data_IF_825952434766
#
_entry.id   IF_825952434766
#
_cell.length_a   1.000
_cell.length_b   1.000
_cell.length_c   1.000
_cell.angle_alpha   90.00
_cell.angle_beta   90.00
_cell.angle_gamma   90.00
#
_symmetry.space_group_name_H-M   'P 1'
#
loop_
_entity.id
_entity.type
_entity.pdbx_description
1 polymer ?
#
# COMPACT_ATOMS: atom_id res chain seq x y z
N UNK A 1 -63.92 -3.13 30.08
CA UNK A 1 -63.73 -4.40 29.16
C UNK A 1 -61.95 -4.75 29.08
N UNK A 2 -61.87 -5.51 29.72
CA UNK A 2 -61.77 -7.30 29.07
C UNK A 2 -61.40 -7.67 27.86
N UNK A 3 -60.33 -8.25 28.18
CA UNK A 3 -59.94 -9.03 27.28
C UNK A 3 -58.98 -8.63 25.69
N UNK A 4 -57.91 -9.47 25.21
CA UNK A 4 -57.12 -10.86 25.52
C UNK A 4 -55.54 -10.18 25.92
N UNK A 5 -55.18 -11.22 27.12
CA UNK A 5 -53.96 -11.74 26.92
C UNK A 5 -53.75 -13.36 26.76
N UNK A 6 -53.04 -14.08 26.77
CA UNK A 6 -53.01 -15.66 26.76
C UNK A 6 -53.37 -16.24 25.55
N UNK A 7 -52.19 -17.14 24.77
CA UNK A 7 -51.57 -18.59 25.60
C UNK A 7 -50.41 -18.35 24.94
N UNK A 8 -49.52 -18.60 26.65
CA UNK A 8 -48.21 -19.58 26.45
C UNK A 8 -47.38 -19.53 26.03
N UNK A 9 -45.88 -19.43 26.83
CA UNK A 9 -44.98 -19.92 27.70
C UNK A 9 -43.47 -20.78 26.94
N UNK A 10 -42.71 -20.76 27.45
CA UNK A 10 -42.27 -20.78 28.41
C UNK A 10 -40.87 -20.07 28.08
N UNK A 11 -40.31 -19.40 29.14
CA UNK A 11 -38.97 -19.22 29.64
C UNK A 11 -37.89 -19.76 29.41
N UNK A 12 -36.82 -19.58 28.91
CA UNK A 12 -35.37 -20.03 29.62
C UNK A 12 -34.43 -18.51 29.66
N UNK A 13 -34.42 -18.21 30.89
CA UNK A 13 -33.07 -16.59 30.94
C UNK A 13 -32.23 -17.16 30.03
N UNK A 14 -30.98 -16.36 29.85
CA UNK A 14 -30.08 -15.13 30.35
C UNK A 14 -29.67 -14.23 29.39
N UNK A 15 -29.94 -13.16 29.55
CA UNK A 15 -29.86 -11.93 31.37
C UNK A 15 -29.17 -11.61 30.51
N UNK A 16 -29.73 -9.90 30.50
CA UNK A 16 -28.93 -8.45 30.65
C UNK A 16 -27.75 -7.64 30.07
N UNK A 17 -27.75 -6.89 29.59
CA UNK A 17 -28.30 -5.16 29.51
C UNK A 17 -27.85 -5.18 28.25
N UNK A 18 -28.98 -4.54 27.33
CA UNK A 18 -29.33 -3.07 26.51
C UNK A 18 -29.50 -2.24 27.37
N UNK A 19 -28.98 -1.13 27.25
CA UNK A 19 -29.36 -0.03 27.58
C UNK A 19 -30.03 1.06 25.81
N UNK A 20 -30.53 1.38 25.81
CA UNK A 20 -30.72 1.93 24.42
C UNK A 20 -30.94 3.61 24.67
N UNK A 21 -30.32 4.23 23.57
CA UNK A 21 -30.94 5.89 23.55
C UNK A 21 -30.39 6.26 21.92
N UNK A 22 -31.05 6.36 21.03
CA UNK A 22 -31.50 7.57 20.36
C UNK A 22 -30.08 7.96 19.92
N UNK A 23 -29.28 8.55 18.78
CA UNK A 23 -29.22 8.93 18.01
C UNK A 23 -29.23 8.60 16.19
N UNK A 24 -30.12 9.27 15.76
CA UNK A 24 -30.54 8.57 14.39
C UNK A 24 -29.13 9.70 13.39
N UNK A 25 -28.33 8.69 12.50
CA UNK A 25 -27.58 8.66 12.62
C UNK A 25 -25.83 7.83 12.00
N UNK A 26 -25.81 6.86 11.38
CA UNK A 26 -24.92 5.23 11.16
C UNK A 26 -25.92 4.15 11.93
N UNK A 27 -26.20 3.58 10.59
CA UNK A 27 -26.83 2.27 10.63
C UNK A 27 -25.01 1.40 10.28
N UNK A 28 -24.69 1.35 11.64
CA UNK A 28 -23.65 0.10 12.01
C UNK A 28 -24.19 -1.28 11.88
N UNK A 29 -24.12 -2.26 10.79
CA UNK A 29 -24.41 -3.34 10.84
C UNK A 29 -22.92 -4.71 10.86
N UNK A 30 -22.47 -4.53 12.82
CA UNK A 30 -22.18 -5.68 12.89
C UNK A 30 -22.42 -6.91 12.61
N UNK A 31 -22.58 -7.60 11.95
CA UNK A 31 -22.38 -8.86 11.96
C UNK A 31 -21.10 -9.48 11.94
N UNK A 32 -20.80 -10.55 13.20
CA UNK A 32 -19.75 -11.18 13.40
C UNK A 32 -19.58 -12.02 11.82
N UNK A 33 -18.57 -11.69 10.91
CA UNK A 33 -18.04 -11.98 9.89
C UNK A 33 -16.66 -12.97 10.32
N UNK A 34 -16.60 -14.33 9.79
CA UNK A 34 -15.26 -15.21 9.83
C UNK A 34 -14.30 -15.32 8.59
N UNK A 35 -13.33 -15.32 9.23
CA UNK A 35 -12.05 -14.92 8.56
C UNK A 35 -11.58 -14.54 7.00
N UNK A 36 -12.64 -15.44 6.12
CA UNK A 36 -12.51 -15.27 5.01
C UNK A 36 -13.07 -13.83 4.43
N UNK A 37 -14.02 -13.03 4.98
CA UNK A 37 -14.58 -11.73 4.54
C UNK A 37 -13.35 -10.55 4.65
N UNK A 38 -12.56 -10.26 4.64
CA UNK A 38 -11.48 -9.24 5.03
C UNK A 38 -11.01 -8.82 3.51
N UNK A 39 -10.86 -9.20 2.52
CA UNK A 39 -10.88 -8.74 1.23
C UNK A 39 -12.57 -8.48 0.42
N UNK A 40 -13.75 -9.52 0.88
CA UNK A 40 -14.92 -8.99 0.71
C UNK A 40 -15.73 -7.36 1.63
N UNK A 41 -15.09 -7.10 2.73
CA UNK A 41 -14.98 -6.16 3.26
C UNK A 41 -15.67 -4.72 2.59
N UNK A 42 -14.87 -4.50 1.73
CA UNK A 42 -14.52 -3.49 0.64
C UNK A 42 -13.44 -3.57 -1.05
N UNK A 43 -14.85 -3.77 -1.80
CA UNK A 43 -14.32 -3.98 -2.84
C UNK A 43 -13.48 -2.65 -3.70
N UNK A 44 -12.06 -3.30 -3.82
CA UNK A 44 -11.18 -2.46 -4.22
C UNK A 44 -10.53 -2.86 -5.46
N UNK A 45 -11.08 -3.71 -5.64
CA UNK A 45 -10.67 -4.20 -7.53
C UNK A 45 -11.23 -3.71 -8.27
N UNK A 46 -12.83 -2.84 -7.94
CA UNK A 46 -13.47 -1.82 -9.16
C UNK A 46 -14.30 -2.89 -10.09
N UNK A 47 -14.73 -4.25 -9.59
CA UNK A 47 -14.86 -5.46 -9.92
C UNK A 47 -16.54 -5.07 -10.83
N UNK A 48 -17.45 -3.94 -9.65
CA UNK A 48 -18.75 -3.91 -9.80
C UNK A 48 -19.03 -2.51 -10.05
N UNK A 49 -18.22 -1.30 -9.53
CA UNK A 49 -17.82 -0.13 -9.35
C UNK A 49 -17.07 0.05 -8.84
N UNK A 50 -16.18 1.76 -9.17
CA UNK A 50 -15.40 2.02 -8.78
C UNK A 50 -15.89 3.20 -7.31
N UNK A 51 -15.04 2.77 -5.92
CA UNK A 51 -15.29 3.71 -5.08
C UNK A 51 -13.72 4.28 -4.55
N UNK A 52 -12.44 3.70 -5.02
CA UNK A 52 -11.29 3.75 -4.71
C UNK A 52 -10.55 3.62 -6.00
N UNK A 53 -9.35 4.30 -6.31
CA UNK A 53 -8.24 3.39 -6.79
C UNK A 53 -6.70 4.31 -6.63
N UNK A 54 -6.62 3.35 -5.39
CA UNK A 54 -5.30 3.36 -4.68
C UNK A 54 -3.88 2.68 -5.64
N UNK A 55 -4.45 1.80 -6.44
CA UNK A 55 -3.52 1.02 -7.65
C UNK A 55 -3.86 1.07 -8.75
N UNK A 56 -4.85 1.60 -9.26
CA UNK A 56 -5.11 1.82 -10.43
C UNK A 56 -6.44 0.93 -10.76
N UNK A 57 -6.90 0.65 -11.51
CA UNK A 57 -8.32 0.02 -11.96
C UNK A 57 -7.90 -0.85 -13.13
N UNK A 58 -8.60 -2.18 -12.81
CA UNK A 58 -9.40 -2.70 -14.38
C UNK A 58 -8.11 -3.78 -15.10
N UNK A 59 -8.16 -3.54 -16.43
CA UNK A 59 -6.88 -4.02 -17.03
C UNK A 59 -5.48 -3.82 -16.47
N UNK A 60 -4.75 -2.87 -15.81
CA UNK A 60 -3.87 -1.98 -15.52
C UNK A 60 -3.57 -2.24 -14.29
N UNK A 61 -4.84 -2.81 -13.57
CA UNK A 61 -4.92 -2.31 -12.13
C UNK A 61 -3.34 -3.55 -11.44
N UNK A 62 -2.92 -2.36 -10.10
CA UNK A 62 -1.59 -2.87 -9.79
C UNK A 62 -1.40 -4.17 -9.59
N UNK A 63 -0.64 -5.41 -9.99
CA UNK A 63 -0.29 -6.81 -9.72
C UNK A 63 -0.27 -7.01 -8.55
N UNK A 64 0.52 -5.87 -7.53
CA UNK A 64 1.19 -6.34 -5.95
C UNK A 64 0.29 -5.65 -5.48
N UNK A 65 -1.05 -5.36 -5.92
CA UNK A 65 -1.91 -4.72 -4.80
C UNK A 65 -1.70 -5.64 -3.54
N UNK A 66 -2.47 -7.10 -3.08
CA UNK A 66 -2.48 -7.04 -1.72
C UNK A 66 -0.97 -7.54 -1.23
N UNK A 67 -0.12 -7.28 -1.73
CA UNK A 67 1.37 -7.51 -0.91
C UNK A 67 1.54 -6.46 -0.66
N UNK A 68 1.20 -5.08 -1.42
CA UNK A 68 1.08 -3.94 -0.75
C UNK A 68 0.27 -3.56 0.64
N UNK A 69 -0.89 -3.57 0.67
CA UNK A 69 -2.18 -3.75 1.25
C UNK A 69 -1.41 -4.11 2.87
N UNK A 70 -0.64 -5.61 2.54
CA UNK A 70 -0.66 -6.90 3.70
C UNK A 70 1.32 -5.96 4.65
N UNK A 71 1.51 -5.26 3.54
CA UNK A 71 2.78 -4.46 3.82
C UNK A 71 2.92 -3.53 4.53
N UNK A 72 1.28 -2.75 3.81
CA UNK A 72 1.09 -1.65 4.60
C UNK A 72 0.37 -1.56 6.17
N UNK A 73 -0.44 -2.57 6.51
CA UNK A 73 -1.24 -2.95 7.48
C UNK A 73 0.15 -3.61 8.59
N UNK A 74 1.49 -4.20 7.71
CA UNK A 74 2.15 -4.46 8.86
C UNK A 74 2.81 -3.89 9.51
N UNK A 75 3.51 -2.97 8.50
CA UNK A 75 4.34 -2.30 9.00
C UNK A 75 3.43 -1.03 10.05
N UNK A 76 2.20 -0.55 9.52
CA UNK A 76 1.62 0.21 10.16
C UNK A 76 0.97 -0.07 11.78
N UNK A 77 0.62 -1.44 12.11
CA UNK A 77 -0.05 -1.87 13.00
C UNK A 77 1.49 -2.05 14.07
N UNK A 78 2.78 -2.28 13.76
CA UNK A 78 4.11 -2.55 14.57
C UNK A 78 4.11 -1.41 14.82
N UNK A 79 4.59 -0.13 13.74
CA UNK A 79 4.58 1.41 14.21
C UNK A 79 3.82 1.96 15.61
N UNK A 80 2.07 1.77 15.57
CA UNK A 80 1.73 2.18 16.39
C UNK A 80 2.08 1.55 17.34
N UNK A 81 2.09 0.02 17.53
CA UNK A 81 2.02 -0.27 18.67
C UNK A 81 3.72 -0.64 19.63
N UNK A 82 4.23 -0.22 18.79
CA UNK A 82 5.47 0.03 19.63
C UNK A 82 5.86 1.35 20.04
N UNK A 83 5.21 2.52 19.04
CA UNK A 83 5.08 4.23 19.48
C UNK A 83 4.13 4.36 19.37
N UNK A 84 4.20 5.56 20.59
CA UNK A 84 3.39 7.25 20.63
C UNK A 84 3.80 7.87 19.42
N UNK A 85 3.01 8.37 18.36
CA UNK A 85 3.83 9.66 17.12
C UNK A 85 2.97 10.08 17.74
N UNK A 86 3.77 11.70 17.78
CA UNK A 86 3.63 12.97 18.33
C UNK A 86 4.31 13.61 17.47
N UNK A 87 4.22 15.31 17.10
CA UNK A 87 4.98 16.60 16.30
C UNK A 87 6.03 16.95 17.50
N UNK A 88 7.46 17.27 16.38
CA UNK A 88 8.51 17.84 17.29
C UNK A 88 7.72 18.71 17.68
N UNK A 89 7.75 19.74 18.94
CA UNK A 89 7.37 20.86 20.02
C UNK A 89 6.24 21.33 19.15
N UNK A 90 5.09 19.95 19.16
CA UNK A 90 3.62 20.66 19.40
C UNK A 90 2.91 21.59 18.32
N UNK A 91 4.06 21.30 16.78
CA UNK A 91 4.01 21.70 15.70
C UNK A 91 2.77 21.66 15.21
N UNK A 92 1.84 21.42 14.48
CA UNK A 92 0.56 21.26 13.55
C UNK A 92 1.16 20.31 12.20
N UNK A 93 0.61 19.12 11.80
CA UNK A 93 0.53 18.63 10.64
C UNK A 93 -0.19 19.35 10.01
N UNK A 94 1.01 19.56 8.46
CA UNK A 94 0.58 20.08 7.35
C UNK A 94 0.46 18.69 6.40
N UNK A 95 -1.15 19.25 5.93
CA UNK A 95 -1.38 17.81 4.65
C UNK A 95 -1.71 18.16 3.39
N UNK A 96 -0.88 19.47 3.48
CA UNK A 96 -1.35 19.45 1.71
C UNK A 96 -0.25 19.11 1.17
N UNK A 97 -0.76 18.56 0.18
CA UNK A 97 0.20 18.10 -0.89
C UNK A 97 1.03 18.75 -1.60
N UNK A 98 2.06 18.68 -1.92
CA UNK A 98 3.28 19.15 -2.62
C UNK A 98 2.99 18.71 -3.93
N UNK A 99 2.62 19.65 -5.17
CA UNK A 99 2.72 19.69 -6.31
C UNK A 99 3.78 18.96 -7.15
N UNK A 100 3.84 17.76 -7.12
CA UNK A 100 4.92 17.08 -7.87
C UNK A 100 4.08 15.69 -9.05
N UNK A 101 4.90 16.26 -10.26
CA UNK A 101 4.40 15.40 -11.74
C UNK A 101 2.73 15.45 -12.19
N UNK A 102 1.69 14.81 -10.96
CA UNK A 102 0.68 14.33 -11.19
C UNK A 102 -0.56 15.42 -11.05
N UNK A 103 -1.28 16.64 -11.64
CA UNK A 103 -1.93 17.49 -11.59
C UNK A 103 -3.05 17.05 -11.12
N UNK A 104 -4.03 16.87 -10.01
CA UNK A 104 -4.96 16.55 -9.03
C UNK A 104 -5.66 17.81 -9.93
N UNK A 105 -6.74 17.97 -10.20
CA UNK A 105 -7.94 19.00 -10.52
C UNK A 105 -8.83 19.23 -8.59
N UNK A 106 -8.11 20.37 -8.25
CA UNK A 106 -8.59 21.13 -7.25
C UNK A 106 -10.31 21.52 -6.95
N UNK A 107 -10.62 22.42 -8.10
CA UNK A 107 -11.96 22.73 -8.22
C UNK A 107 -12.64 22.27 -9.88
N UNK A 108 -13.59 21.70 -9.97
CA UNK A 108 -14.11 20.83 -11.01
C UNK A 108 -14.64 22.35 -12.62
N UNK A 109 -13.87 22.91 -12.79
CA UNK A 109 -14.13 24.01 -13.32
C UNK A 109 -14.51 23.60 -14.73
N UNK A 110 -14.53 22.61 -15.19
CA UNK A 110 -14.65 22.14 -16.54
C UNK A 110 -15.34 21.13 -17.22
N UNK A 111 -16.09 20.85 -15.89
CA UNK A 111 -16.67 19.58 -15.83
C UNK A 111 -16.39 18.01 -15.71
N UNK A 112 -16.96 16.70 -16.20
CA UNK A 112 -16.16 15.63 -15.51
C UNK A 112 -15.63 14.89 -16.65
N UNK A 113 -15.47 15.40 -17.78
CA UNK A 113 -14.39 14.95 -18.99
C UNK A 113 -14.20 16.38 -19.44
N UNK A 114 -12.76 16.71 -19.43
CA UNK A 114 -12.35 17.55 -20.04
C UNK A 114 -10.77 17.48 -21.18
N UNK A 115 -10.49 18.32 -21.88
CA UNK A 115 -9.14 18.03 -22.81
C UNK A 115 -7.69 19.24 -22.60
N UNK A 116 -6.99 18.95 -21.83
CA UNK A 116 -5.95 19.64 -21.70
C UNK A 116 -4.89 19.22 -23.18
N UNK A 117 -4.12 20.14 -23.67
CA UNK A 117 -3.07 20.06 -24.16
C UNK A 117 -1.94 19.58 -23.90
N UNK A 118 -1.26 18.79 -23.47
CA UNK A 118 -0.12 18.16 -23.06
C UNK A 118 1.21 18.35 -23.84
N UNK A 119 1.96 18.46 -24.21
CA UNK A 119 2.64 19.30 -25.59
C UNK A 119 2.20 19.17 -27.10
N UNK A 120 2.33 17.61 -27.63
CA UNK A 120 1.89 17.81 -29.58
C UNK A 120 0.27 16.68 -29.04
N UNK A 121 -0.03 16.10 -28.11
CA UNK A 121 -1.18 15.62 -27.79
C UNK A 121 -2.13 15.55 -27.15
N UNK A 122 -3.04 15.67 -27.32
CA UNK A 122 -4.52 16.07 -26.48
C UNK A 122 -4.07 14.64 -25.52
N UNK A 123 -4.68 15.60 -23.95
CA UNK A 123 -4.93 14.44 -22.95
C UNK A 123 -6.14 15.02 -22.65
N UNK A 124 -6.95 13.85 -22.47
CA UNK A 124 -8.36 13.80 -21.68
C UNK A 124 -8.57 13.06 -20.76
N UNK A 125 -9.21 13.76 -19.52
CA UNK A 125 -8.97 13.73 -17.83
C UNK A 125 -10.53 12.97 -17.75
N UNK A 126 -11.09 12.37 -16.98
CA UNK A 126 -12.27 12.01 -16.60
C UNK A 126 -12.32 12.42 -14.95
N UNK A 127 -13.19 12.71 -14.55
CA UNK A 127 -12.80 13.56 -12.88
C UNK A 127 -14.51 12.34 -12.26
N UNK A 128 -14.82 11.45 -12.70
CA UNK A 128 -15.96 10.99 -12.32
C UNK A 128 -15.76 9.37 -11.78
N UNK A 129 -16.06 8.49 -10.66
CA UNK A 129 -16.13 6.83 -10.87
C UNK A 129 -16.88 6.25 -12.27
N UNK A 130 -17.89 6.96 -12.17
CA UNK A 130 -18.67 6.20 -13.29
C UNK A 130 -17.73 6.10 -14.75
N UNK A 131 -17.51 7.12 -15.14
CA UNK A 131 -16.70 7.40 -16.00
C UNK A 131 -15.09 6.38 -15.91
N UNK A 132 -14.75 6.72 -14.96
CA UNK A 132 -13.80 5.77 -14.91
C UNK A 132 -13.75 4.10 -15.16
N UNK A 133 -15.05 4.42 -14.55
CA UNK A 133 -15.41 2.63 -14.31
C UNK A 133 -15.86 1.98 -15.86
N UNK A 134 -16.16 3.08 -16.88
CA UNK A 134 -16.65 2.98 -18.05
C UNK A 134 -15.58 2.73 -19.11
N UNK A 135 -14.46 3.48 -18.37
CA UNK A 135 -13.21 3.39 -19.31
C UNK A 135 -12.68 2.15 -18.84
N UNK A 136 -11.92 1.91 -17.61
CA UNK A 136 -10.70 1.29 -17.28
C UNK A 136 -11.82 -0.02 -17.01
N UNK A 137 -12.59 -0.37 -16.86
CA UNK A 137 -13.62 -1.75 -16.53
C UNK A 137 -14.05 -2.22 -17.43
N UNK A 138 -15.40 -1.61 -18.25
CA UNK A 138 -15.72 -1.81 -19.06
C UNK A 138 -15.15 -2.01 -20.29
N UNK A 139 -14.70 -0.91 -21.01
CA UNK A 139 -13.84 -0.68 -22.35
C UNK A 139 -12.39 -1.14 -21.52
N UNK A 140 -11.69 -1.93 -20.57
CA UNK A 140 -10.60 -1.83 -20.17
C UNK A 140 -9.73 -2.04 -21.08
N UNK A 141 -10.14 -2.75 -22.31
CA UNK A 141 -9.14 -3.50 -23.42
C UNK A 141 -8.93 -1.93 -24.31
N UNK A 142 -9.99 -1.23 -24.79
CA UNK A 142 -9.41 -0.29 -25.55
C UNK A 142 -8.89 0.85 -24.59
N UNK A 143 -8.56 1.11 -23.36
CA UNK A 143 -7.91 2.02 -22.72
C UNK A 143 -6.46 1.67 -22.00
N UNK A 144 -6.31 0.40 -21.65
CA UNK A 144 -5.13 0.04 -21.61
C UNK A 144 -3.99 -0.01 -21.83
N UNK A 145 -4.03 0.52 -23.29
CA UNK A 145 -2.74 0.92 -23.92
C UNK A 145 -2.06 2.38 -23.44
N UNK A 146 -0.43 2.27 -24.01
CA UNK A 146 0.23 3.13 -23.51
C UNK A 146 0.66 4.03 -24.62
N UNK A 147 0.22 5.12 -24.81
CA UNK A 147 0.98 6.05 -25.91
C UNK A 147 2.76 5.49 -26.05
N UNK A 148 3.02 6.46 -27.27
CA UNK A 148 4.65 5.58 -27.59
C UNK A 148 5.30 6.91 -26.90
N UNK A 149 6.40 6.17 -25.92
CA UNK A 149 7.28 7.00 -25.25
C UNK A 149 8.05 7.72 -26.10
N UNK A 150 8.33 9.47 -25.94
CA UNK A 150 9.16 9.95 -26.72
C UNK A 150 10.98 9.53 -26.04
N UNK A 151 11.89 9.70 -26.89
CA UNK A 151 13.61 9.30 -26.88
C UNK A 151 13.74 8.80 -25.34
N UNK A 152 13.60 9.78 -24.77
CA UNK A 152 14.35 9.76 -23.14
C UNK A 152 13.04 8.97 -22.19
N UNK A 153 11.88 8.51 -22.95
CA UNK A 153 11.47 7.65 -22.04
C UNK A 153 11.40 6.14 -22.65
N UNK A 154 11.98 6.51 -23.78
CA UNK A 154 12.59 4.76 -24.55
C UNK A 154 13.18 4.33 -23.79
N UNK A 155 14.79 5.29 -23.56
CA UNK A 155 15.56 5.04 -22.64
C UNK A 155 15.42 4.41 -21.06
N UNK A 156 14.56 4.98 -20.39
CA UNK A 156 14.21 4.92 -19.08
C UNK A 156 13.10 3.55 -18.90
N UNK A 157 12.64 3.27 -19.88
CA UNK A 157 11.58 2.17 -20.10
C UNK A 157 11.97 0.86 -20.81
N UNK A 158 13.62 1.06 -21.12
CA UNK A 158 13.72 -0.39 -21.85
C UNK A 158 13.17 -0.43 -23.24
N UNK A 159 12.77 0.87 -23.96
CA UNK A 159 11.93 1.06 -25.27
C UNK A 159 10.27 0.29 -25.11
N UNK A 160 9.92 0.29 -23.35
CA UNK A 160 8.73 -0.08 -22.82
C UNK A 160 8.69 -0.90 -23.12
N UNK A 161 9.47 -1.99 -22.26
CA UNK A 161 9.38 -3.39 -22.19
C UNK A 161 9.28 -3.82 -20.56
N UNK A 162 8.56 -2.85 -20.04
CA UNK A 162 8.21 -3.45 -18.35
C UNK A 162 6.96 -3.20 -18.44
N UNK A 163 6.05 -3.20 -17.70
CA UNK A 163 4.48 -3.49 -17.22
C UNK A 163 4.03 -2.47 -16.70
N UNK A 164 4.46 -1.00 -16.02
CA UNK A 164 3.91 0.41 -16.48
C UNK A 164 3.88 0.78 -17.41
N UNK A 165 4.65 0.70 -18.81
CA UNK A 165 4.27 1.48 -19.78
C UNK A 165 4.74 1.03 -21.04
N UNK A 166 4.87 -0.74 -20.76
CA UNK A 166 4.31 -1.60 -22.30
C UNK A 166 3.05 -0.94 -23.19
N UNK A 167 2.90 -0.86 -24.06
CA UNK A 167 1.55 -1.34 -24.94
C UNK A 167 1.10 -2.49 -24.28
N UNK A 168 -0.80 -2.43 -24.43
CA UNK A 168 -1.59 -3.59 -24.19
C UNK A 168 -1.23 -4.88 -25.31
N UNK A 169 -0.19 -5.84 -25.17
CA UNK A 169 -0.33 -6.68 -25.73
C UNK A 169 0.59 -7.92 -25.22
N UNK A 170 1.13 -8.96 -26.23
CA UNK A 170 1.52 -10.28 -25.41
C UNK A 170 3.18 -9.74 -24.32
N UNK A 171 3.79 -9.00 -24.84
CA UNK A 171 5.00 -8.60 -24.17
C UNK A 171 4.15 -8.27 -22.71
N UNK A 172 3.41 -7.18 -22.47
CA UNK A 172 2.88 -6.79 -21.30
C UNK A 172 2.13 -7.88 -20.05
N UNK A 173 1.27 -8.98 -21.04
CA UNK A 173 0.84 -10.38 -20.56
C UNK A 173 1.62 -10.86 -19.98
N UNK A 174 3.46 -10.98 -20.76
CA UNK A 174 4.10 -12.00 -20.37
C UNK A 174 4.89 -11.69 -19.16
N UNK A 175 5.16 -10.38 -18.85
CA UNK A 175 6.34 -9.48 -17.75
C UNK A 175 4.81 -9.35 -16.97
N UNK A 176 3.56 -9.49 -17.22
CA UNK A 176 2.88 -9.50 -15.86
C UNK A 176 2.57 -10.61 -15.55
N UNK A 177 2.51 -11.90 -16.38
CA UNK A 177 2.60 -13.14 -15.91
C UNK A 177 3.26 -13.56 -14.99
N UNK A 178 4.65 -13.60 -15.44
CA UNK A 178 6.09 -13.71 -14.78
C UNK A 178 6.66 -13.16 -13.78
N UNK A 179 6.03 -11.59 -13.33
CA UNK A 179 5.91 -11.17 -11.96
C UNK A 179 4.87 -11.82 -11.00
N UNK A 180 3.55 -12.39 -11.82
CA UNK A 180 2.46 -12.91 -10.55
C UNK A 180 2.95 -14.23 -10.13
N UNK A 181 3.48 -14.91 -11.51
CA UNK A 181 3.66 -16.44 -10.46
C UNK A 181 5.14 -16.21 -10.17
N UNK A 182 6.06 -15.49 -10.47
CA UNK A 182 6.94 -15.99 -9.54
C UNK A 182 7.52 -14.87 -8.20
N UNK A 183 7.07 -13.81 -7.95
CA UNK A 183 7.34 -12.99 -6.98
C UNK A 183 5.91 -12.98 -6.34
N UNK A 184 4.81 -12.96 -7.13
CA UNK A 184 3.41 -11.95 -6.36
C UNK A 184 2.39 -13.22 -5.96
N UNK A 185 2.75 -14.61 -6.63
CA UNK A 185 1.92 -15.88 -6.32
C UNK A 185 1.59 -15.86 -4.56
N UNK A 186 0.44 -15.91 -3.85
CA UNK A 186 -0.25 -15.97 -2.99
C UNK A 186 0.48 -17.07 -1.94
N UNK A 187 1.19 -18.44 -2.63
CA UNK A 187 2.18 -19.27 -1.68
C UNK A 187 3.72 -18.80 -1.76
N UNK A 188 4.27 -17.87 -2.79
CA UNK A 188 5.30 -17.38 -2.46
C UNK A 188 5.11 -15.89 -1.50
N UNK A 189 4.04 -15.20 -1.69
CA UNK A 189 3.82 -13.94 -0.96
C UNK A 189 3.87 -14.71 0.78
N UNK A 190 3.87 -16.00 1.67
CA UNK A 190 3.68 -16.20 2.54
C UNK A 190 5.43 -16.92 2.93
N UNK A 191 6.10 -17.00 1.53
CA UNK A 191 7.29 -17.60 2.73
C UNK A 191 8.54 -16.08 2.23
N UNK A 192 7.84 -15.53 2.09
CA UNK A 192 8.62 -13.92 2.30
C UNK A 192 8.28 -13.35 3.92
N UNK A 193 7.74 -14.34 4.75
CA UNK A 193 7.44 -13.50 5.81
C UNK A 193 8.83 -13.08 7.04
N UNK A 194 9.43 -13.95 6.96
CA UNK A 194 11.42 -13.45 6.96
C UNK A 194 11.92 -12.57 6.90
N UNK A 195 11.50 -12.10 5.32
CA UNK A 195 11.65 -11.09 4.75
C UNK A 195 10.98 -9.64 5.15
N UNK A 196 9.56 -10.13 5.89
CA UNK A 196 9.20 -8.68 6.32
C UNK A 196 9.46 -8.86 7.71
N UNK A 197 9.70 -9.77 8.71
CA UNK A 197 10.08 -9.38 9.68
C UNK A 197 11.69 -8.75 9.87
N UNK A 198 12.72 -9.43 8.90
CA UNK A 198 13.91 -8.64 8.79
C UNK A 198 13.73 -7.16 8.40
N UNK A 199 12.96 -6.37 7.68
CA UNK A 199 12.43 -5.04 7.21
C UNK A 199 12.12 -4.44 8.49
N UNK A 200 10.99 -5.09 9.12
CA UNK A 200 10.71 -4.41 10.25
C UNK A 200 11.81 -4.32 11.41
N UNK A 201 12.71 -5.22 11.62
CA UNK A 201 14.10 -5.09 12.26
C UNK A 201 14.66 -4.24 12.30
N UNK A 202 15.10 -4.07 10.65
CA UNK A 202 16.09 -2.97 10.41
C UNK A 202 15.58 -1.70 10.69
N UNK A 203 13.81 -1.28 9.89
CA UNK A 203 13.20 0.24 10.56
C UNK A 203 13.40 0.37 12.14
N UNK A 204 12.79 -0.54 12.86
CA UNK A 204 12.84 -0.34 14.08
C UNK A 204 14.26 0.26 14.84
N UNK A 205 15.61 -0.70 14.36
CA UNK A 205 17.07 -0.38 14.83
C UNK A 205 17.24 1.22 14.08
N UNK A 206 16.95 1.82 12.85
CA UNK A 206 16.92 2.78 12.38
C UNK A 206 16.35 4.20 13.11
N UNK A 207 14.84 3.20 13.76
CA UNK A 207 14.03 4.24 14.42
C UNK A 207 14.03 4.79 15.80
N UNK A 208 14.90 3.83 16.59
CA UNK A 208 15.14 3.62 17.90
C UNK A 208 16.24 4.67 18.02
N UNK A 209 16.75 5.78 18.45
CA UNK A 209 18.11 6.58 18.68
C UNK A 209 18.88 5.82 19.70
N UNK A 210 20.12 6.00 20.08
CA UNK A 210 20.68 5.60 20.86
C UNK A 210 20.44 6.36 22.27
N UNK A 211 20.13 5.94 23.91
CA UNK A 211 20.13 6.94 24.45
C UNK A 211 20.48 8.07 24.72
N UNK A 212 21.43 8.21 24.38
CA UNK A 212 22.39 9.46 24.45
C UNK A 212 22.36 10.27 23.23
N UNK A 213 21.75 10.18 22.04
CA UNK A 213 21.21 10.60 20.94
C UNK A 213 19.95 11.09 20.40
N UNK A 214 19.19 10.72 21.35
CA UNK A 214 17.62 11.18 21.08
C UNK A 214 17.55 12.61 20.48
N UNK A 215 17.20 13.04 19.14
CA UNK A 215 17.23 14.09 18.50
C UNK A 215 16.49 15.51 19.09
N UNK A 216 16.68 16.23 19.53
CA UNK A 216 15.92 16.99 20.04
C UNK A 216 15.10 18.09 18.87
N UNK A 217 15.87 17.27 17.98
CA UNK A 217 15.20 18.23 16.56
C UNK A 217 13.91 16.89 15.75
N UNK A 218 13.84 15.67 15.91
CA UNK A 218 12.67 14.90 15.76
C UNK A 218 13.57 13.73 14.93
N UNK A 219 12.93 12.67 13.91
CA UNK A 219 13.11 11.87 13.24
C UNK A 219 12.80 12.19 11.92
N UNK A 220 13.18 12.17 10.66
CA UNK A 220 13.16 12.39 9.58
C UNK A 220 12.72 10.88 9.11
N UNK A 221 10.80 10.58 9.58
CA UNK A 221 10.94 8.87 8.75
C UNK A 221 10.75 8.27 7.32
N UNK A 222 10.93 9.77 6.29
CA UNK A 222 10.53 9.30 5.13
C UNK A 222 11.72 8.24 4.68
N UNK A 223 13.02 8.82 4.99
CA UNK A 223 14.30 7.79 4.67
C UNK A 223 14.30 6.87 5.45
N UNK A 224 13.81 6.59 6.68
CA UNK A 224 14.10 5.12 6.81
C UNK A 224 12.67 4.38 6.61
N UNK A 225 11.53 4.69 6.02
CA UNK A 225 10.72 3.98 5.35
C UNK A 225 11.22 3.60 3.64
N UNK A 226 11.60 4.30 2.68
CA UNK A 226 11.81 4.22 2.01
C UNK A 226 13.03 3.39 2.33
N UNK A 227 14.22 3.50 2.82
CA UNK A 227 15.01 2.21 3.22
C UNK A 227 14.51 0.84 3.43
N UNK A 228 13.83 0.38 4.30
CA UNK A 228 12.97 -0.16 4.96
C UNK A 228 12.16 -1.38 4.26
N UNK A 229 11.12 -0.08 3.24
CA UNK A 229 10.67 -1.25 2.17
C UNK A 229 11.62 -1.64 0.87
N UNK A 230 12.80 -1.10 0.65
CA UNK A 230 13.62 -0.98 -0.35
C UNK A 230 14.23 -2.58 0.30
N UNK A 231 15.26 -2.60 0.97
CA UNK A 231 15.61 -4.00 2.20
C UNK A 231 14.58 -4.59 1.92
N UNK A 232 13.19 -5.05 1.92
CA UNK A 232 12.27 -6.10 1.44
C UNK A 232 11.86 -6.56 0.69
N UNK A 233 12.02 -5.30 -0.75
CA UNK A 233 11.47 -5.98 -1.97
C UNK A 233 12.83 -6.42 -2.23
N UNK A 234 13.91 -5.95 -1.96
CA UNK A 234 15.19 -6.38 -2.26
C UNK A 234 15.33 -7.93 -1.76
N UNK A 235 15.17 -8.45 -0.42
CA UNK A 235 15.27 -9.78 -0.21
C UNK A 235 13.82 -10.44 -1.05
N UNK A 236 12.69 -9.61 -1.06
CA UNK A 236 12.09 -10.54 -1.98
C UNK A 236 12.39 -10.81 -2.96
N UNK A 237 12.98 -10.43 -4.19
CA UNK A 237 13.70 -10.39 -5.28
C UNK A 237 14.25 -11.35 -5.48
N UNK A 238 15.36 -11.83 -4.46
CA UNK A 238 16.79 -12.23 -4.92
C UNK A 238 16.68 -13.11 -3.72
N UNK A 239 15.89 -13.67 -2.95
CA UNK A 239 15.49 -14.81 -2.23
C UNK A 239 16.73 -14.77 -0.90
N UNK A 240 17.42 -14.11 -0.41
CA UNK A 240 18.79 -13.59 0.24
C UNK A 240 18.72 -12.24 0.87
N UNK A 241 19.53 -12.06 2.58
CA UNK A 241 20.17 -11.09 2.74
C UNK A 241 20.83 -10.49 2.17
N UNK A 242 21.19 -9.69 1.87
CA UNK A 242 22.38 -8.58 1.37
C UNK A 242 23.10 -8.02 2.23
N UNK A 243 24.52 -8.17 1.99
CA UNK A 243 24.79 -6.98 3.27
C UNK A 243 24.58 -5.78 2.96
N UNK A 244 24.78 -4.96 3.75
CA UNK A 244 25.13 -3.30 3.78
C UNK A 244 25.29 -2.53 2.50
N UNK A 245 26.87 -3.34 2.55
CA UNK A 245 27.39 -2.79 1.12
C UNK A 245 26.72 -3.11 -0.13
N UNK A 246 26.37 -4.73 -0.59
CA UNK A 246 25.73 -4.66 -1.40
C UNK A 246 24.43 -4.03 -1.75
N UNK A 247 23.56 -4.07 -0.83
CA UNK A 247 22.38 -3.24 -0.65
C UNK A 247 22.52 -1.43 -0.97
N UNK A 248 23.37 -0.97 -0.51
CA UNK A 248 23.68 0.52 -0.90
C UNK A 248 24.34 0.31 -2.54
N UNK A 249 25.15 -0.70 -2.68
CA UNK A 249 25.27 -1.03 -4.66
C UNK A 249 24.27 -1.32 -5.19
N UNK A 250 23.27 -2.15 -4.58
CA UNK A 250 21.81 -2.10 -5.70
C UNK A 250 21.08 -0.52 -5.42
N UNK A 251 21.04 0.15 -4.66
CA UNK A 251 20.41 1.12 -4.78
C UNK A 251 21.24 2.39 -4.96
N UNK A 252 22.21 2.41 -5.44
CA UNK A 252 23.53 3.48 -5.83
C UNK A 252 23.10 2.63 -7.53
N UNK A 253 23.24 1.32 -8.39
CA UNK A 253 22.79 1.09 -9.23
C UNK A 253 21.34 1.46 -9.71
N UNK A 254 20.50 1.53 -9.19
CA UNK A 254 19.23 2.02 -9.41
C UNK A 254 19.17 3.45 -9.74
N UNK A 255 19.53 4.06 -8.31
CA UNK A 255 19.64 5.46 -8.53
C UNK A 255 20.87 5.80 -9.65
N UNK A 256 21.66 5.08 -10.60
CA UNK A 256 22.59 5.35 -11.51
C UNK A 256 21.73 4.90 -12.66
N UNK A 257 20.83 3.72 -12.55
CA UNK A 257 19.94 3.66 -13.80
C UNK A 257 19.27 5.05 -14.29
N UNK A 258 18.92 5.66 -12.95
CA UNK A 258 17.94 6.51 -13.00
C UNK A 258 18.95 7.79 -14.18
N UNK A 259 19.87 7.82 -14.08
CA UNK A 259 21.20 9.09 -14.46
C UNK A 259 21.93 8.83 -16.14
N UNK A 260 22.34 7.35 -15.98
CA UNK A 260 23.20 7.17 -16.64
C UNK A 260 22.75 5.66 -17.70
N UNK A 261 22.34 6.16 -19.06
CA UNK A 261 21.75 5.39 -20.26
C UNK A 261 23.18 4.83 -21.11
N UNK A 262 22.76 3.55 -21.52
CA UNK A 262 23.69 2.84 -22.13
C UNK A 262 22.82 2.02 -22.77
N UNK A 263 23.10 1.96 -24.18
CA UNK A 263 22.06 1.29 -25.44
C UNK A 263 22.91 -0.07 -25.67
N UNK A 264 21.90 -1.02 -26.10
CA UNK A 264 21.97 -2.04 -26.78
C UNK A 264 20.56 -2.34 -27.23
N UNK A 265 19.89 -2.89 -28.34
CA UNK A 265 19.14 -3.37 -29.45
C UNK A 265 19.26 -4.39 -29.75
N UNK A 266 17.46 -5.63 -29.36
CA UNK A 266 17.64 -6.80 -30.05
C UNK A 266 15.54 -6.81 -30.07
N UNK A 267 15.57 -6.89 -30.63
CA UNK A 267 13.60 -7.38 -31.32
C UNK A 267 13.82 -8.89 -31.50
N UNK A 268 12.69 -9.53 -30.58
CA UNK A 268 12.44 -10.54 -31.15
C UNK A 268 10.56 -10.83 -30.30
N UNK A 269 9.68 -11.18 -30.90
CA UNK A 269 8.28 -11.72 -30.47
C UNK A 269 8.67 -13.43 -30.78
N UNK A 270 8.33 -14.59 -29.98
CA UNK A 270 6.77 -14.95 -29.87
C UNK A 270 7.21 -15.94 -28.62
N UNK A 271 6.90 -16.71 -28.12
CA UNK A 271 6.66 -18.03 -27.06
C UNK A 271 7.80 -18.10 -26.43
N UNK A 272 9.00 -16.99 -26.18
CA UNK A 272 9.68 -16.93 -25.97
C UNK A 272 10.29 -16.62 -23.83
N UNK A 273 11.40 -17.23 -23.27
CA UNK A 273 11.59 -16.91 -22.20
C UNK A 273 11.85 -15.44 -22.08
N UNK A 274 12.22 -15.12 -20.46
CA UNK A 274 12.18 -13.50 -20.67
C UNK A 274 13.90 -13.47 -20.87
N UNK A 275 14.39 -11.98 -21.87
CA UNK A 275 15.87 -11.73 -22.18
C UNK A 275 16.14 -11.23 -20.87
N UNK A 276 17.54 -11.13 -20.31
CA UNK A 276 18.42 -10.26 -19.22
C UNK A 276 17.82 -8.84 -19.05
N UNK A 277 17.96 -8.29 -19.76
CA UNK A 277 17.45 -7.24 -20.29
C UNK A 277 15.82 -7.06 -19.64
N UNK A 278 15.43 -7.71 -19.95
CA UNK A 278 13.66 -7.96 -19.66
C UNK A 278 13.31 -8.31 -17.92
N UNK A 279 14.32 -9.42 -17.72
CA UNK A 279 14.31 -9.77 -16.28
C UNK A 279 14.80 -8.12 -15.08
N UNK A 280 16.17 -7.75 -15.64
CA UNK A 280 17.08 -6.80 -15.17
C UNK A 280 15.66 -5.39 -14.97
N UNK A 281 14.97 -5.29 -15.74
CA UNK A 281 13.78 -4.03 -15.86
C UNK A 281 12.89 -4.83 -15.35
N UNK A 282 12.11 -6.18 -14.96
CA UNK A 282 10.94 -6.51 -14.18
C UNK A 282 11.22 -6.04 -12.59
N UNK A 283 12.41 -6.80 -12.25
CA UNK A 283 13.24 -6.54 -11.02
C UNK A 283 13.24 -5.28 -10.47
N UNK A 284 13.72 -3.84 -11.56
CA UNK A 284 14.07 -2.72 -11.36
C UNK A 284 12.92 -1.99 -10.84
N UNK A 285 11.88 -2.43 -11.83
CA UNK A 285 10.52 -1.73 -11.78
C UNK A 285 9.56 -2.45 -10.54
N UNK A 286 9.69 -3.41 -10.02
CA UNK A 286 9.41 -4.16 -8.78
C UNK A 286 9.59 -3.35 -7.37
N UNK A 287 11.18 -3.19 -7.34
CA UNK A 287 12.30 -2.40 -6.70
C UNK A 287 11.89 -0.83 -6.52
N UNK A 288 11.58 -0.23 -7.39
CA UNK A 288 11.65 1.17 -7.05
C UNK A 288 9.83 1.68 -7.51
N UNK A 289 9.18 0.69 -8.18
CA UNK A 289 7.57 1.28 -8.18
C UNK A 289 7.12 1.02 -6.50
N UNK A 290 7.66 -0.73 -5.98
CA UNK A 290 7.06 -0.86 -5.13
C UNK A 290 7.46 -0.15 -3.61
N UNK A 291 8.63 0.60 -3.56
CA UNK A 291 9.89 1.53 -2.75
C UNK A 291 9.09 2.71 -3.21
N UNK A 292 8.92 3.57 -3.99
CA UNK A 292 8.14 4.56 -3.31
C UNK A 292 6.99 4.74 -3.20
N UNK A 293 5.87 3.80 -3.43
CA UNK A 293 4.34 3.79 -3.55
C UNK A 293 3.88 3.58 -1.84
N UNK A 294 4.62 2.30 -1.53
CA UNK A 294 4.55 1.97 -0.12
C UNK A 294 5.20 3.19 1.19
N UNK A 295 6.15 3.28 0.57
CA UNK A 295 7.05 4.70 1.84
C UNK A 295 6.44 5.89 1.57
N UNK A 296 5.58 6.20 0.41
CA UNK A 296 4.53 7.37 0.16
C UNK A 296 3.25 6.83 1.25
N UNK A 297 2.75 6.01 0.93
CA UNK A 297 1.77 5.57 1.53
C UNK A 297 1.97 5.22 3.19
N UNK A 298 2.81 4.80 3.65
CA UNK A 298 3.07 5.13 4.73
C UNK A 298 3.66 6.37 5.82
N UNK A 299 4.11 7.15 4.94
CA UNK A 299 4.51 8.25 5.43
C UNK A 299 3.29 9.31 5.29
N UNK A 300 2.13 9.12 5.01
CA UNK A 300 0.64 10.06 4.59
C UNK A 300 -0.25 8.91 5.93
N UNK A 301 -0.03 7.78 6.17
CA UNK A 301 -0.75 7.22 6.79
C UNK A 301 -0.51 7.56 8.32
N UNK A 302 0.61 7.87 9.02
CA UNK A 302 1.18 8.10 10.07
C UNK A 302 1.39 9.18 9.80
N UNK A 303 1.26 10.20 9.07
CA UNK A 303 1.26 11.24 9.06
C UNK A 303 -0.62 11.92 10.09
N UNK A 304 -1.23 11.24 9.01
CA UNK A 304 -2.95 11.20 9.50
C UNK A 304 -3.12 11.00 10.82
N UNK A 305 -2.17 9.85 11.69
CA UNK A 305 -2.71 9.29 12.65
C UNK A 305 -1.52 10.37 13.68
N UNK A 306 -0.86 10.95 13.52
CA UNK A 306 0.09 12.06 13.94
C UNK A 306 -1.92 13.13 14.60
N UNK A 307 -1.81 13.73 13.07
CA UNK A 307 -2.67 14.81 12.75
C UNK A 307 -4.27 14.60 13.98
N UNK A 308 -4.43 13.21 13.95
CA UNK A 308 -6.22 12.96 14.02
C UNK A 308 -5.36 11.99 15.35
N UNK A 309 -5.32 12.28 16.77
CA UNK A 309 -4.83 11.26 17.72
C UNK A 309 -5.62 10.28 18.49
N UNK A 310 -7.13 10.81 18.05
CA UNK A 310 -8.16 9.59 18.27
C UNK A 310 -8.19 8.88 17.51
N UNK A 311 -7.93 8.72 16.50
CA UNK A 311 -7.60 7.39 15.51
C UNK A 311 -6.53 6.58 16.04
N UNK A 312 -5.44 6.82 16.08
CA UNK A 312 -4.39 6.57 16.99
C UNK A 312 -4.43 5.68 18.04
N UNK A 313 -4.77 6.61 19.09
CA UNK A 313 -5.87 5.58 20.28
C UNK A 313 -6.35 4.53 19.83
N UNK A 314 -7.43 4.63 19.50
CA UNK A 314 -8.32 3.76 18.87
C UNK A 314 -7.64 2.53 17.97
N UNK A 315 -6.93 3.20 17.00
CA UNK A 315 -5.92 1.72 16.40
C UNK A 315 -5.03 0.92 17.33
N UNK A 316 -4.68 1.61 18.64
CA UNK A 316 -3.78 1.48 19.29
C UNK A 316 -4.62 0.12 20.20
N UNK A 317 -5.59 0.77 20.69
CA UNK A 317 -6.81 0.24 21.79
C UNK A 317 -7.30 -1.57 21.42
N UNK A 318 -7.43 -1.55 19.93
CA UNK A 318 -7.63 -2.75 18.35
C UNK A 318 -6.38 -3.87 18.93
N UNK A 319 -5.41 -3.09 18.13
CA UNK A 319 -4.22 -3.77 18.48
C UNK A 319 -3.52 -4.50 19.77
N UNK A 320 -3.65 -3.74 20.55
CA UNK A 320 -3.41 -4.24 21.81
C UNK A 320 -4.82 -5.44 22.63
N UNK A 321 -5.70 -5.32 21.80
CA UNK A 321 -6.95 -6.27 22.23
C UNK A 321 -6.86 -7.63 21.86
N UNK A 322 -6.32 -7.34 20.49
CA UNK A 322 -5.72 -8.56 19.92
C UNK A 322 -4.01 -9.29 20.36
N UNK A 323 -3.31 -8.61 20.44
CA UNK A 323 -2.16 -8.34 20.42
C UNK A 323 -1.22 -8.88 22.08
N UNK A 324 -1.87 -8.37 22.72
CA UNK A 324 -1.66 -7.67 24.19
C UNK A 324 -0.54 -6.47 23.91
N UNK A 325 -0.11 -5.82 25.47
CA UNK A 325 0.46 -5.15 25.44
C UNK A 325 2.18 -5.02 25.16
N UNK A 326 2.42 -3.84 24.34
CA UNK A 326 3.53 -3.63 23.63
C UNK A 326 4.81 -4.18 24.41
N UNK A 327 5.64 -4.96 24.04
CA UNK A 327 6.98 -4.92 24.70
C UNK A 327 7.64 -3.64 25.17
N UNK A 328 7.72 -3.65 26.22
CA UNK A 328 8.77 -2.25 26.88
C UNK A 328 10.13 -2.27 26.25
N UNK A 329 10.48 -1.50 25.58
CA UNK A 329 11.72 -0.96 25.06
C UNK A 329 12.92 -0.42 26.04
N UNK A 330 12.25 -0.83 27.12
CA UNK A 330 13.36 -0.12 28.45
C UNK A 330 14.39 -1.10 28.53
N UNK A 331 15.76 -0.78 28.18
CA UNK A 331 16.53 -1.56 29.48
C UNK A 331 17.33 -2.76 28.28
N UNK A 332 17.32 -2.44 27.13
CA UNK A 332 17.83 -4.05 26.16
C UNK A 332 19.04 -3.64 25.65
N UNK A 333 19.99 -4.95 25.43
CA UNK A 333 21.01 -5.08 25.04
C UNK A 333 20.95 -5.49 23.54
N UNK A 334 21.59 -5.25 22.54
CA UNK A 334 21.53 -4.94 20.93
C UNK A 334 21.31 -6.02 20.53
N UNK A 335 21.11 -7.31 21.17
CA UNK A 335 20.96 -8.68 20.48
C UNK A 335 19.79 -9.49 20.85
N UNK A 336 18.53 -8.39 21.74
CA UNK A 336 17.39 -9.03 21.80
C UNK A 336 15.99 -9.16 20.62
N UNK A 337 15.45 -10.05 20.25
CA UNK A 337 14.74 -10.09 19.57
C UNK A 337 13.38 -9.40 19.52
N UNK A 338 13.37 -8.34 18.76
CA UNK A 338 12.58 -7.90 18.13
C UNK A 338 10.90 -8.54 18.08
N UNK A 339 9.98 -8.70 19.11
CA UNK A 339 8.96 -9.36 19.16
C UNK A 339 7.94 -8.15 17.66
N UNK A 340 7.65 -8.97 17.15
CA UNK A 340 6.74 -8.51 15.90
C UNK A 340 4.80 -8.97 16.09
N UNK A 341 4.62 -7.88 15.50
CA UNK A 341 3.31 -8.68 15.53
C UNK A 341 2.65 -9.29 14.01
N UNK A 342 2.21 -10.71 14.29
CA UNK A 342 2.45 -11.88 13.52
C UNK A 342 1.17 -11.64 12.29
N UNK A 343 1.32 -11.95 10.95
CA UNK A 343 0.83 -11.60 9.90
C UNK A 343 -0.57 -12.29 10.22
N UNK A 344 -0.77 -13.34 11.08
CA UNK A 344 -2.05 -14.00 11.46
C UNK A 344 -2.98 -12.81 12.28
N UNK A 345 -2.46 -12.29 12.60
CA UNK A 345 -3.04 -11.25 14.08
C UNK A 345 -3.77 -10.05 12.97
N UNK A 346 -3.18 -9.59 12.15
CA UNK A 346 -3.65 -8.74 11.36
C UNK A 346 -5.27 -9.17 10.32
N UNK A 347 -5.36 -10.34 10.55
CA UNK A 347 -6.49 -10.52 10.06
C UNK A 347 -8.03 -10.62 10.89
N UNK A 348 -7.81 -9.94 12.16
CA UNK A 348 -8.50 -9.73 12.92
C UNK A 348 -8.61 -8.15 13.41
N UNK A 349 -7.68 -7.93 12.49
CA UNK A 349 -7.51 -6.05 12.96
C UNK A 349 -8.25 -5.56 11.82
N UNK A 350 -9.70 -4.92 12.10
CA UNK A 350 -10.75 -4.61 10.67
C UNK A 350 -10.60 -2.75 10.98
N UNK A 351 -10.33 -2.41 12.34
CA UNK A 351 -9.88 -1.03 12.00
C UNK A 351 -8.65 -0.53 11.66
N UNK A 352 -7.47 -1.16 11.76
CA UNK A 352 -6.32 -0.92 10.83
C UNK A 352 -6.85 -1.20 8.96
N UNK A 353 -7.22 -2.29 8.81
CA UNK A 353 -7.94 -2.33 7.64
C UNK A 353 -8.17 -1.39 6.89
N UNK A 354 -9.47 -0.71 7.88
CA UNK A 354 -9.99 0.55 7.24
C UNK A 354 -8.86 1.93 7.74
N UNK A 355 -7.85 2.01 7.96
CA UNK A 355 -7.31 3.21 8.49
C UNK A 355 -6.10 3.38 7.35
N UNK A 356 -5.77 1.91 6.92
CA UNK A 356 -5.04 1.80 5.79
C UNK A 356 -5.58 2.67 4.44
N UNK A 357 -6.59 1.78 4.56
CA UNK A 357 -7.63 2.26 2.99
C UNK A 357 -8.37 3.63 3.07
N UNK A 358 -8.24 4.37 4.09
CA UNK A 358 -8.94 5.66 4.34
C UNK A 358 -7.15 6.75 3.79
N UNK A 359 -6.51 5.93 4.37
CA UNK A 359 -5.08 6.41 3.92
C UNK A 359 -5.15 6.58 2.47
N UNK A 360 -4.72 5.16 1.86
CA UNK A 360 -4.74 5.67 0.48
C UNK A 360 -6.27 5.78 -0.32
N UNK A 361 -7.38 6.48 0.37
CA UNK A 361 -8.20 6.77 -0.14
C UNK A 361 -8.01 8.41 -0.29
N UNK A 362 -7.61 9.27 0.69
CA UNK A 362 -7.03 10.45 0.88
C UNK A 362 -5.69 10.87 -0.05
N UNK A 363 -4.76 10.05 0.06
CA UNK A 363 -3.20 10.10 -0.98
C UNK A 363 -3.47 8.92 -1.32
N UNK A 364 -3.73 8.84 -2.49
CA UNK A 364 -3.59 7.11 -3.60
C UNK A 364 -2.13 7.53 -4.10
N UNK A 365 -1.59 6.65 -4.77
CA UNK A 365 0.21 6.81 -4.39
C UNK A 365 0.50 6.19 -5.96
#
# INVERSE_FOLDING_TARGET
MLSWWRTLGATQRCGTNLWCSNLRGSLLILVAATVHEASDLFDITGSREIKMMPFGEGRRICPAIGLALLHLELFVANLVWYFEWKTVGGNTVDLSEKQEFITVMKEAKYGPIFTLRVGSRPAIFIGTPTLAYRALVQNGAVFADRPEALAAGKIISNHQRNISSAGYGPTWRLLRRNLAAEILHPSRARSYSAARQWALAILFNRLVPEPHLAPAEGVRVVDHFQHAVFCLLVFTCFGDKLEEEQIREVERVQRQLLVHTWVDLELLEDERKLNEKEMVSLCSEFLDAGTDTTSTALQWIMANLVKYPRVQTKLYEEIHGIVGPSPQLEGKNEKEVIVMIKEEDLQRMCYLKFVVLEGLRRHPS
#
